data_IF_407735743291
#
_entry.id   IF_407735743291
#
_cell.length_a   1.000
_cell.length_b   1.000
_cell.length_c   1.000
_cell.angle_alpha   90.00
_cell.angle_beta   90.00
_cell.angle_gamma   90.00
#
_symmetry.space_group_name_H-M   'P 1'
#
loop_
_entity.id
_entity.type
_entity.pdbx_description
1 polymer ?
#
# COMPACT_ATOMS: atom_id res chain seq x y z
N UNK A 1 -0.90 25.84 29.76
CA UNK A 1 -0.51 26.76 28.30
C UNK A 1 -1.04 25.52 26.78
N UNK A 2 -1.01 26.83 25.97
CA UNK A 2 -1.40 25.72 24.46
C UNK A 2 -0.06 26.60 23.79
N UNK A 3 0.25 25.59 23.00
CA UNK A 3 1.81 26.09 22.08
C UNK A 3 1.10 26.12 20.52
N UNK A 4 1.85 26.94 19.40
CA UNK A 4 1.67 27.03 18.12
C UNK A 4 1.17 25.20 17.72
N UNK A 5 -0.09 25.19 17.09
CA UNK A 5 -0.86 24.37 16.48
C UNK A 5 -1.04 24.54 15.41
N UNK A 6 -0.67 23.61 14.48
CA UNK A 6 -1.06 23.63 13.31
C UNK A 6 -1.93 21.94 12.95
N UNK A 7 -2.78 22.31 12.04
CA UNK A 7 -3.91 21.04 12.04
C UNK A 7 -3.78 20.74 10.18
N UNK A 8 -3.22 19.36 9.60
CA UNK A 8 -3.37 18.62 8.66
C UNK A 8 -4.84 18.04 8.49
N UNK A 9 -5.39 18.66 7.22
CA UNK A 9 -7.34 18.01 6.99
C UNK A 9 -7.31 16.69 6.38
N UNK A 10 -6.18 15.73 5.79
CA UNK A 10 -5.72 14.71 5.73
C UNK A 10 -4.96 14.01 5.82
N UNK A 11 -4.95 12.35 6.35
CA UNK A 11 -3.68 12.09 6.54
C UNK A 11 -3.25 11.00 5.18
N UNK A 12 -3.65 10.51 4.18
CA UNK A 12 -3.65 9.19 4.17
C UNK A 12 -3.67 9.59 2.30
N UNK A 13 -4.06 10.41 1.47
CA UNK A 13 -3.94 10.39 0.32
C UNK A 13 -3.66 12.56 -0.04
N UNK A 14 -2.49 13.04 -1.10
CA UNK A 14 -1.36 12.27 -1.41
C UNK A 14 -0.49 12.17 0.13
N UNK A 15 0.14 10.87 0.68
CA UNK A 15 1.28 11.00 2.03
C UNK A 15 2.26 11.74 1.95
N UNK A 16 3.07 11.95 0.72
CA UNK A 16 4.14 12.96 0.13
C UNK A 16 3.81 14.37 0.60
N UNK A 17 2.38 14.81 0.17
CA UNK A 17 1.78 16.07 0.74
C UNK A 17 1.85 16.46 2.45
N UNK A 18 1.29 15.34 2.87
CA UNK A 18 1.60 15.60 4.53
C UNK A 18 3.28 15.74 5.14
N UNK A 19 4.31 14.84 4.36
CA UNK A 19 5.39 15.07 4.15
C UNK A 19 5.79 16.60 4.23
N UNK A 20 5.33 16.84 3.00
CA UNK A 20 5.79 18.51 2.22
C UNK A 20 4.94 19.74 3.51
N UNK A 21 3.91 19.41 4.19
CA UNK A 21 3.19 20.28 5.03
C UNK A 21 3.83 19.85 6.60
N UNK A 22 4.66 19.15 6.88
CA UNK A 22 5.02 18.79 8.16
C UNK A 22 6.12 19.38 8.16
N UNK A 23 6.99 19.18 6.73
CA UNK A 23 8.46 19.98 6.37
C UNK A 23 8.22 21.62 6.64
N UNK A 24 7.04 22.44 5.95
CA UNK A 24 6.55 23.88 5.95
C UNK A 24 6.51 24.34 7.45
N UNK A 25 5.60 23.48 8.40
CA UNK A 25 5.37 23.64 9.41
C UNK A 25 6.82 23.90 10.75
N UNK A 26 7.66 23.14 9.83
CA UNK A 26 9.03 22.89 10.74
C UNK A 26 10.30 23.92 10.28
N UNK A 27 9.76 24.58 9.35
CA UNK A 27 10.66 25.01 8.13
C UNK A 27 11.94 24.58 8.09
N UNK A 28 11.59 23.16 7.44
CA UNK A 28 12.79 22.41 6.89
C UNK A 28 12.22 21.44 5.64
N UNK A 29 11.78 22.32 4.65
CA UNK A 29 11.22 21.97 3.11
C UNK A 29 12.81 21.24 2.61
N UNK A 30 13.75 22.05 2.82
CA UNK A 30 14.47 21.18 2.09
C UNK A 30 15.10 19.56 2.21
N UNK A 31 15.00 19.64 3.68
CA UNK A 31 15.53 17.88 3.97
C UNK A 31 14.24 17.21 3.27
N UNK A 32 12.76 17.67 3.50
CA UNK A 32 12.17 16.59 3.27
C UNK A 32 11.97 16.18 1.75
N UNK A 33 12.58 17.50 0.78
CA UNK A 33 12.56 17.51 -0.60
C UNK A 33 13.49 16.13 -0.88
N UNK A 34 14.87 16.20 -0.08
CA UNK A 34 15.64 15.37 -0.29
C UNK A 34 14.97 13.86 -0.18
N UNK A 35 14.81 13.42 1.23
CA UNK A 35 14.06 12.10 1.56
C UNK A 35 12.93 11.66 0.53
N UNK A 36 11.91 13.18 -0.15
CA UNK A 36 10.98 12.26 -1.03
C UNK A 36 11.64 12.07 -2.93
N UNK A 37 12.91 12.53 -2.75
CA UNK A 37 13.82 12.54 -3.90
C UNK A 37 14.61 11.34 -3.91
N UNK A 38 14.97 10.98 -2.78
CA UNK A 38 15.56 9.41 -2.25
C UNK A 38 14.36 8.80 -2.03
N UNK A 39 13.20 8.14 -1.81
CA UNK A 39 12.30 7.50 -2.33
C UNK A 39 11.89 7.32 -4.11
N UNK A 40 12.12 8.19 -4.97
CA UNK A 40 11.40 8.08 -5.81
C UNK A 40 12.95 7.51 -6.41
N UNK A 41 13.79 7.73 -6.27
CA UNK A 41 15.10 7.16 -6.88
C UNK A 41 14.93 5.43 -6.47
N UNK A 42 14.92 5.32 -4.82
CA UNK A 42 14.83 3.94 -4.74
C UNK A 42 13.57 3.32 -5.47
N UNK A 43 12.14 3.68 -5.72
CA UNK A 43 11.29 3.21 -6.32
C UNK A 43 11.72 2.84 -7.87
N UNK A 44 12.54 3.69 -8.34
CA UNK A 44 13.48 3.24 -9.64
C UNK A 44 14.26 2.29 -9.73
N UNK A 45 14.88 2.31 -8.83
CA UNK A 45 16.22 1.25 -8.77
C UNK A 45 15.27 -0.29 -8.64
N UNK A 46 14.49 0.00 -8.02
CA UNK A 46 13.16 -1.83 -7.22
C UNK A 46 13.19 -1.93 -8.79
N UNK A 47 12.15 -0.94 -9.54
CA UNK A 47 11.10 -1.07 -10.79
C UNK A 47 12.71 -1.92 -11.51
N UNK A 48 13.70 -1.19 -11.59
CA UNK A 48 14.85 -1.64 -12.90
C UNK A 48 15.11 -3.14 -12.42
N UNK A 49 15.27 -3.38 -10.75
CA UNK A 49 16.01 -5.04 -10.79
C UNK A 49 14.85 -5.91 -10.84
N UNK A 50 13.74 -5.34 -10.41
CA UNK A 50 12.86 -6.51 -10.86
C UNK A 50 11.97 -6.60 -11.97
N UNK A 51 12.37 -5.68 -12.45
CA UNK A 51 10.98 -5.49 -14.25
C UNK A 51 9.77 -5.75 -13.72
N UNK A 52 9.07 -4.77 -12.66
CA UNK A 52 7.98 -5.13 -12.77
C UNK A 52 6.85 -4.36 -13.45
N UNK A 53 7.06 -3.92 -14.65
CA UNK A 53 6.52 -3.34 -15.71
C UNK A 53 5.43 -4.12 -16.69
N UNK A 54 4.01 -3.35 -16.50
CA UNK A 54 3.02 -4.25 -16.93
C UNK A 54 2.64 -5.13 -16.09
N UNK A 55 3.45 -6.02 -14.66
CA UNK A 55 2.37 -6.36 -13.82
C UNK A 55 1.37 -5.64 -13.02
N UNK A 56 0.35 -6.30 -12.39
CA UNK A 56 0.03 -6.34 -10.90
C UNK A 56 0.04 -6.26 -9.97
N UNK A 57 0.16 -5.33 -9.18
CA UNK A 57 -0.01 -5.96 -7.67
C UNK A 57 -1.17 -5.28 -6.83
N UNK A 58 -1.55 -6.31 -5.72
CA UNK A 58 -2.48 -5.98 -4.99
C UNK A 58 -2.23 -6.31 -3.50
N UNK A 59 -2.13 -5.50 -2.11
CA UNK A 59 -2.39 -5.05 -1.26
C UNK A 59 -3.29 -5.63 -0.20
N UNK A 60 -3.93 -6.79 0.52
CA UNK A 60 -4.38 -7.17 1.35
C UNK A 60 -4.27 -7.17 2.74
N UNK A 61 -5.17 -6.38 3.59
CA UNK A 61 -4.85 -6.42 5.15
C UNK A 61 -6.22 -7.15 5.71
N UNK A 62 -6.07 -8.45 5.95
CA UNK A 62 -6.94 -9.36 6.64
C UNK A 62 -7.21 -8.75 8.32
N UNK A 63 -8.52 -8.17 8.68
CA UNK A 63 -8.76 -7.74 9.65
C UNK A 63 -10.37 -8.03 10.28
N UNK A 64 -10.60 -8.64 11.56
CA UNK A 64 -11.49 -8.85 12.46
C UNK A 64 -12.89 -10.08 11.27
N UNK A 65 -11.89 -10.59 10.18
CA UNK A 65 -13.01 -11.48 9.39
C UNK A 65 -13.44 -10.81 7.86
N UNK A 66 -12.63 -9.66 7.75
CA UNK A 66 -12.52 -9.26 6.25
C UNK A 66 -11.58 -8.99 6.08
N UNK A 67 -11.73 -8.30 4.60
CA UNK A 67 -10.21 -7.95 4.22
C UNK A 67 -10.42 -6.86 3.00
N UNK A 68 -9.56 -5.90 4.03
CA UNK A 68 -9.03 -4.61 3.43
C UNK A 68 -8.25 -4.69 1.95
N UNK A 69 -8.49 -4.18 1.15
CA UNK A 69 -8.28 -3.91 -0.15
C UNK A 69 -7.84 -2.54 -0.29
N UNK A 70 -6.02 -2.16 -0.69
CA UNK A 70 -5.86 -0.68 -0.61
C UNK A 70 -5.47 -0.38 -1.83
N UNK A 71 -5.98 0.38 -2.12
CA UNK A 71 -6.07 1.34 -3.64
C UNK A 71 -4.74 2.29 -3.70
N UNK A 72 -4.79 2.44 -5.09
CA UNK A 72 -3.60 3.75 -5.49
C UNK A 72 -3.29 4.64 -5.04
N UNK A 73 -4.07 5.11 -3.85
CA UNK A 73 -4.16 6.64 -3.56
C UNK A 73 -3.50 6.02 -1.97
N UNK A 74 -3.83 4.67 -1.60
CA UNK A 74 -2.89 4.95 -0.14
C UNK A 74 -1.82 4.95 -0.34
N UNK A 75 -0.96 5.17 1.01
CA UNK A 75 0.66 4.74 1.16
C UNK A 75 1.31 3.50 0.47
N UNK A 76 0.77 1.77 0.80
CA UNK A 76 1.13 1.16 0.27
C UNK A 76 0.75 0.47 -1.45
N UNK A 77 -0.45 0.98 -1.78
CA UNK A 77 -0.83 1.10 -3.21
C UNK A 77 -0.38 1.70 -3.95
N UNK A 78 0.27 3.26 -3.35
CA UNK A 78 1.14 4.17 -4.45
C UNK A 78 2.55 3.82 -4.29
N UNK A 79 2.96 2.95 -3.07
CA UNK A 79 4.19 2.49 -2.96
C UNK A 79 4.16 1.15 -4.27
N UNK A 80 3.76 0.63 -4.48
CA UNK A 80 3.57 -0.58 -5.46
C UNK A 80 3.26 0.05 -6.50
N UNK A 81 2.53 0.97 -6.60
CA UNK A 81 2.99 1.82 -8.25
C UNK A 81 4.28 2.92 -8.76
N UNK A 82 4.54 3.00 -7.21
CA UNK A 82 6.05 4.03 -7.49
C UNK A 82 6.99 3.02 -8.18
N UNK A 83 7.07 1.70 -7.83
CA UNK A 83 7.91 0.96 -8.29
C UNK A 83 7.36 -0.07 -9.71
N UNK A 84 6.48 0.66 -10.41
CA UNK A 84 5.82 -0.10 -11.33
C UNK A 84 5.03 -0.64 -12.03
N UNK A 85 4.61 -1.26 -10.72
CA UNK A 85 3.21 -2.14 -10.89
C UNK A 85 2.14 -1.25 -11.39
N UNK A 86 0.68 -1.78 -11.68
CA UNK A 86 -0.61 -1.39 -11.90
C UNK A 86 -1.07 -2.01 -10.75
N UNK A 87 -2.15 -1.27 -10.02
CA UNK A 87 -3.26 -1.53 -9.10
C UNK A 87 -4.18 -2.09 -9.34
N UNK A 88 -5.04 -3.25 -9.58
CA UNK A 88 -6.33 -3.45 -10.12
C UNK A 88 -7.13 -2.81 -9.99
N UNK A 89 -8.26 -2.62 -11.49
CA UNK A 89 -8.98 -1.27 -11.41
C UNK A 89 -10.17 -1.89 -11.00
N UNK A 90 -11.01 -1.12 -9.39
CA UNK A 90 -11.86 -1.18 -9.60
C UNK A 90 -12.83 0.28 -8.98
N UNK A 91 -14.27 0.11 -8.21
CA UNK A 91 -14.79 1.21 -7.51
C UNK A 91 -14.22 1.50 -6.10
N UNK A 92 -13.39 2.33 -6.01
CA UNK A 92 -12.38 2.94 -4.55
C UNK A 92 -13.40 3.64 -3.90
N UNK A 93 -14.74 3.66 -4.22
CA UNK A 93 -15.49 4.77 -2.78
C UNK A 93 -14.89 5.67 -2.82
N UNK A 94 -14.42 6.35 -3.60
CA UNK A 94 -13.91 7.96 -2.94
C UNK A 94 -12.98 7.45 -1.47
N UNK A 95 -11.75 6.24 -1.46
CA UNK A 95 -11.15 5.77 -0.20
C UNK A 95 -9.97 5.19 -0.51
N UNK A 96 -9.26 5.51 0.25
CA UNK A 96 -7.54 4.78 0.18
C UNK A 96 -7.61 3.03 0.31
N UNK A 97 -9.05 2.50 0.42
CA UNK A 97 -9.54 1.23 0.82
C UNK A 97 -10.39 1.18 0.25
N UNK A 98 -11.29 -0.41 0.10
CA UNK A 98 -12.58 -1.01 -0.05
C UNK A 98 -12.13 -2.05 0.65
N UNK A 99 -13.15 -2.57 1.69
CA UNK A 99 -13.31 -3.38 2.16
C UNK A 99 -14.19 -5.20 1.29
N UNK A 100 -13.75 -6.09 1.68
CA UNK A 100 -14.08 -7.01 0.87
C UNK A 100 -14.04 -8.11 1.82
N UNK A 101 -15.20 -9.11 1.86
CA UNK A 101 -15.84 -10.21 2.46
C UNK A 101 -14.99 -11.43 1.96
N UNK A 102 -14.50 -12.19 2.77
CA UNK A 102 -13.62 -13.46 2.68
C UNK A 102 -14.35 -14.50 1.19
N UNK A 103 -15.94 -14.58 0.95
CA UNK A 103 -16.81 -14.72 -0.23
C UNK A 103 -16.08 -14.31 -1.56
N UNK A 104 -15.50 -12.90 -1.31
CA UNK A 104 -15.13 -12.12 -2.28
C UNK A 104 -13.92 -11.66 -2.78
N UNK A 105 -13.23 -12.81 -2.01
CA UNK A 105 -11.55 -12.86 -2.25
C UNK A 105 -10.83 -12.83 -3.47
N UNK A 106 -11.18 -13.23 -4.29
CA UNK A 106 -11.17 -13.43 -5.84
C UNK A 106 -11.33 -11.61 -6.47
N UNK A 107 -12.09 -10.69 -5.94
CA UNK A 107 -11.91 -9.51 -6.18
C UNK A 107 -10.16 -8.79 -5.81
N UNK A 108 -9.45 -9.41 -4.97
CA UNK A 108 -8.23 -9.22 -4.75
C UNK A 108 -7.23 -9.52 -5.70
N UNK A 109 -7.42 -10.02 -7.03
CA UNK A 109 -6.52 -11.01 -7.78
C UNK A 109 -5.91 -10.06 -8.39
N UNK A 110 -4.45 -10.48 -8.50
CA UNK A 110 -3.02 -9.57 -9.11
C UNK A 110 -2.72 -10.76 -9.42
N UNK A 111 -1.39 -9.92 -10.22
CA UNK A 111 -0.02 -10.97 -10.39
C UNK A 111 1.00 -11.45 -9.01
N UNK A 112 0.86 -10.08 -8.18
CA UNK A 112 1.25 -10.37 -7.26
C UNK A 112 0.32 -9.91 -5.95
N UNK A 113 0.29 -10.60 -4.90
CA UNK A 113 -0.24 -9.73 -3.91
C UNK A 113 0.09 -9.76 -2.64
N UNK A 114 0.35 -8.89 -1.72
CA UNK A 114 0.87 -8.83 -0.62
C UNK A 114 -0.11 -9.15 0.35
N UNK A 115 0.02 -9.65 1.72
CA UNK A 115 -0.57 -9.61 2.46
C UNK A 115 0.01 -9.38 3.76
N UNK A 116 -0.66 -8.62 4.67
CA UNK A 116 0.17 -7.68 6.05
C UNK A 116 -0.30 -9.09 7.11
N UNK A 117 1.02 -8.93 7.41
CA UNK A 117 0.55 -10.15 8.95
C UNK A 117 1.87 -9.52 9.86
N UNK A 118 1.76 -9.89 11.25
CA UNK A 118 2.36 -9.85 12.44
C UNK A 118 3.94 -10.86 12.32
N UNK A 119 3.60 -11.77 11.49
CA UNK A 119 4.39 -12.62 11.58
C UNK A 119 4.92 -13.22 9.86
N UNK A 120 5.86 -12.40 9.20
CA UNK A 120 5.94 -13.09 7.89
C UNK A 120 6.21 -14.64 7.57
N UNK A 121 7.09 -15.03 8.93
CA UNK A 121 7.21 -16.69 8.42
C UNK A 121 6.22 -17.38 8.85
N UNK A 122 5.06 -17.06 9.45
CA UNK A 122 3.80 -17.55 10.03
C UNK A 122 3.37 -18.06 8.66
N UNK A 123 3.57 -19.12 7.60
CA UNK A 123 2.26 -19.13 6.56
C UNK A 123 1.27 -19.44 6.97
N UNK A 124 0.16 -19.96 8.44
CA UNK A 124 -0.92 -20.13 8.71
C UNK A 124 -1.75 -18.85 8.62
N UNK A 125 -1.00 -17.72 8.92
CA UNK A 125 -1.65 -16.42 8.83
C UNK A 125 -2.36 -15.91 7.31
N UNK A 126 -1.77 -16.63 6.61
CA UNK A 126 -2.22 -15.89 5.31
C UNK A 126 -4.26 -16.53 5.39
N UNK A 127 -5.21 -15.63 4.85
CA UNK A 127 -6.10 -15.85 5.65
C UNK A 127 -7.19 -17.09 4.49
N UNK A 128 -7.64 -18.16 5.25
CA UNK A 128 -8.18 -19.19 4.84
C UNK A 128 -8.68 -18.98 3.54
N UNK A 129 -9.61 -18.23 3.20
CA UNK A 129 -10.26 -17.47 1.94
C UNK A 129 -9.09 -17.51 0.67
N UNK A 130 -8.10 -17.14 1.02
CA UNK A 130 -6.71 -17.00 -0.15
C UNK A 130 -6.04 -18.30 -0.12
N UNK A 131 -5.77 -19.02 1.02
CA UNK A 131 -5.30 -20.64 1.20
C UNK A 131 -6.09 -21.36 0.22
N UNK A 132 -7.74 -21.14 0.10
CA UNK A 132 -8.77 -21.88 -0.79
C UNK A 132 -8.62 -21.76 -1.83
N UNK A 133 -7.96 -20.47 -2.38
CA UNK A 133 -8.25 -19.77 -3.97
C UNK A 133 -6.89 -19.80 -4.10
N UNK A 134 -5.45 -20.76 -3.51
CA UNK A 134 -4.03 -20.67 -4.23
C UNK A 134 -3.79 -20.70 -5.32
N UNK A 135 -4.84 -20.96 -6.56
CA UNK A 135 -4.86 -21.01 -7.73
C UNK A 135 -5.07 -19.73 -8.29
N UNK A 136 -5.78 -19.10 -7.66
CA UNK A 136 -5.67 -17.03 -8.31
C UNK A 136 -4.83 -16.32 -7.72
N UNK A 137 -4.14 -16.68 -6.74
CA UNK A 137 -2.91 -16.00 -6.52
C UNK A 137 -1.50 -16.49 -6.35
N UNK A 138 -0.98 -16.43 -7.67
CA UNK A 138 0.04 -17.11 -8.34
C UNK A 138 1.52 -16.93 -7.05
N UNK A 139 1.61 -15.55 -7.20
CA UNK A 139 2.73 -14.88 -6.52
C UNK A 139 1.99 -14.09 -4.60
N UNK A 140 2.30 -14.58 -3.77
CA UNK A 140 1.98 -14.45 -2.51
C UNK A 140 2.93 -14.44 -1.98
N UNK A 141 3.00 -13.16 -1.10
CA UNK A 141 3.77 -12.14 -0.21
C UNK A 141 3.68 -12.12 1.15
N UNK A 142 4.11 -12.76 2.18
CA UNK A 142 3.81 -12.02 3.37
C UNK A 142 4.47 -10.59 3.93
N UNK A 143 3.52 -9.73 3.91
CA UNK A 143 4.90 -8.36 4.37
C UNK A 143 4.39 -7.88 6.07
N UNK A 144 5.25 -7.27 6.61
CA UNK A 144 4.81 -6.68 7.66
C UNK A 144 3.67 -5.94 7.56
N UNK A 145 3.27 -5.51 8.95
CA UNK A 145 1.30 -4.86 9.30
C UNK A 145 1.64 -3.87 9.69
#
# INVERSE_FOLDING_TARGET
DVAPTVLMATQTDPWQDNVRFTANALGDEADAQELLDAYDARCQEIADEFGTAGQTAQLIRPRDGILTLYGPTSFAGSTLECVGFTTPERDWENSISVDVSPENVLDAKADHVFVTTTDVTDESSVPEAVRANAAAFPQLHLVDQ
#
